data_IF_760067619798
#
_entry.id   IF_760067619798
#
_cell.length_a   1.000
_cell.length_b   1.000
_cell.length_c   1.000
_cell.angle_alpha   90.00
_cell.angle_beta   90.00
_cell.angle_gamma   90.00
#
_symmetry.space_group_name_H-M   'P 1'
#
loop_
_entity.id
_entity.type
_entity.pdbx_description
1 polymer ?
2 non-polymer ?
3 non-polymer ?
4 non-polymer ?
5 water ?
#
# COMPACT_ATOMS: atom_id res chain seq x y z
N UNK A 8 -5.25 27.03 18.49
CA UNK A 8 -5.65 25.63 18.14
C UNK A 8 -4.74 25.01 17.10
N UNK A 9 -3.84 24.15 17.57
CA UNK A 9 -2.99 23.32 16.71
C UNK A 9 -3.80 22.15 16.10
N UNK A 10 -5.12 22.35 16.00
CA UNK A 10 -6.12 21.29 15.75
C UNK A 10 -5.85 19.95 16.41
N UNK A 11 -5.74 19.99 17.74
CA UNK A 11 -5.74 18.80 18.58
C UNK A 11 -7.12 18.66 19.23
N UNK A 12 -7.73 17.50 19.06
CA UNK A 12 -9.05 17.21 19.58
C UNK A 12 -9.02 17.09 21.10
N UNK A 13 -10.10 17.53 21.77
CA UNK A 13 -10.20 17.41 23.22
C UNK A 13 -10.04 15.95 23.68
N UNK A 14 -9.16 15.73 24.65
CA UNK A 14 -8.89 14.40 25.18
C UNK A 14 -10.14 13.76 25.79
N UNK A 15 -10.63 12.64 25.22
CA UNK A 15 -11.80 11.98 25.83
C UNK A 15 -11.48 11.58 27.28
N UNK A 16 -12.47 11.67 28.18
CA UNK A 16 -12.23 11.36 29.60
C UNK A 16 -11.73 9.95 29.92
N UNK A 17 -12.04 8.95 29.08
CA UNK A 17 -11.56 7.60 29.31
C UNK A 17 -10.07 7.41 28.99
N UNK A 18 -9.46 8.37 28.31
CA UNK A 18 -8.05 8.22 27.95
C UNK A 18 -7.15 8.88 29.00
N UNK A 19 -6.26 8.10 29.63
CA UNK A 19 -5.35 8.65 30.64
C UNK A 19 -4.22 9.47 30.01
N UNK A 20 -3.87 10.58 30.65
CA UNK A 20 -2.90 11.50 30.06
C UNK A 20 -1.53 10.87 29.73
N UNK A 21 -1.07 9.91 30.54
CA UNK A 21 0.26 9.30 30.35
C UNK A 21 0.39 8.52 29.02
N UNK A 22 -0.75 8.17 28.42
CA UNK A 22 -0.74 7.53 27.09
C UNK A 22 -0.81 8.49 25.91
N UNK A 23 -0.87 9.80 26.18
CA UNK A 23 -1.02 10.78 25.09
C UNK A 23 0.29 11.07 24.38
N UNK A 24 0.29 10.84 23.08
CA UNK A 24 1.45 11.11 22.20
C UNK A 24 0.88 11.65 20.90
N UNK A 25 1.02 12.95 20.67
CA UNK A 25 0.36 13.61 19.55
C UNK A 25 1.06 13.43 18.21
N UNK A 26 1.06 12.21 17.72
CA UNK A 26 1.66 11.89 16.42
C UNK A 26 0.63 12.23 15.34
N UNK A 27 1.07 12.92 14.29
CA UNK A 27 0.22 13.27 13.15
C UNK A 27 0.58 12.41 11.94
N UNK A 28 -0.25 11.42 11.65
CA UNK A 28 0.02 10.48 10.56
C UNK A 28 0.09 11.10 9.16
N UNK A 29 -0.49 12.30 8.99
CA UNK A 29 -0.43 13.00 7.69
C UNK A 29 0.72 14.00 7.58
N UNK A 30 1.34 14.33 8.71
CA UNK A 30 2.47 15.24 8.71
C UNK A 30 3.38 14.99 9.91
N UNK A 31 4.07 13.83 9.95
CA UNK A 31 4.85 13.47 11.13
C UNK A 31 6.07 14.38 11.27
N UNK A 32 6.37 14.78 12.50
CA UNK A 32 7.36 15.84 12.71
C UNK A 32 8.75 15.55 12.16
N UNK A 33 9.11 14.28 12.03
CA UNK A 33 10.47 13.94 11.57
C UNK A 33 10.59 13.58 10.06
N UNK A 34 9.62 14.03 9.28
CA UNK A 34 9.44 13.58 7.88
C UNK A 34 10.68 13.69 6.99
N UNK A 35 11.40 14.81 7.10
CA UNK A 35 12.60 15.04 6.25
C UNK A 35 13.69 13.97 6.42
N UNK A 36 13.73 13.30 7.57
CA UNK A 36 14.65 12.17 7.83
C UNK A 36 14.21 10.84 7.20
N UNK A 37 13.05 10.83 6.54
CA UNK A 37 12.50 9.64 5.92
C UNK A 37 11.21 9.24 6.62
N UNK A 38 10.22 8.75 5.86
CA UNK A 38 8.91 8.51 6.47
C UNK A 38 8.92 7.35 7.46
N UNK A 39 9.57 6.23 7.11
CA UNK A 39 9.74 5.10 8.06
C UNK A 39 10.43 5.54 9.35
N UNK A 40 11.51 6.31 9.20
CA UNK A 40 12.21 6.95 10.33
C UNK A 40 11.25 7.83 11.13
N UNK A 41 10.43 8.58 10.44
CA UNK A 41 9.49 9.49 11.11
C UNK A 41 8.45 8.71 11.92
N UNK A 42 7.98 7.59 11.39
CA UNK A 42 7.03 6.75 12.12
C UNK A 42 7.70 5.96 13.24
N UNK A 43 8.97 5.61 13.04
CA UNK A 43 9.68 4.77 14.00
C UNK A 43 9.96 5.47 15.33
N UNK A 44 9.72 6.79 15.41
CA UNK A 44 9.75 7.52 16.70
C UNK A 44 8.71 7.00 17.71
N UNK A 45 7.67 6.32 17.21
CA UNK A 45 6.66 5.70 18.05
C UNK A 45 7.21 4.43 18.72
N UNK A 46 8.41 4.02 18.32
CA UNK A 46 9.01 2.82 18.87
C UNK A 46 10.19 3.10 19.79
N UNK A 47 10.42 4.35 20.10
CA UNK A 47 11.46 4.70 21.07
C UNK A 47 11.02 4.25 22.48
N UNK A 48 11.99 4.03 23.37
CA UNK A 48 11.77 3.24 24.59
C UNK A 48 10.82 3.85 25.62
N UNK A 49 10.65 5.17 25.58
CA UNK A 49 9.68 5.83 26.46
C UNK A 49 8.27 5.94 25.86
N UNK A 50 8.04 5.29 24.73
CA UNK A 50 6.70 5.30 24.15
C UNK A 50 6.01 3.96 24.45
N UNK A 51 4.83 4.02 25.10
CA UNK A 51 4.03 2.82 25.39
C UNK A 51 3.64 2.05 24.12
N UNK A 52 3.25 0.78 24.29
CA UNK A 52 2.83 -0.09 23.17
C UNK A 52 1.57 0.44 22.48
N UNK A 53 0.74 1.15 23.24
CA UNK A 53 -0.54 1.65 22.72
C UNK A 53 -0.66 3.08 23.20
N UNK A 54 -0.83 4.03 22.28
CA UNK A 54 -0.85 5.46 22.65
C UNK A 54 -2.10 6.13 22.07
N UNK A 55 -2.44 7.30 22.61
CA UNK A 55 -3.53 8.11 22.06
C UNK A 55 -2.92 9.37 21.48
N UNK A 56 -3.26 9.67 20.23
CA UNK A 56 -2.93 10.96 19.66
C UNK A 56 -4.18 11.82 19.52
N UNK A 57 -4.04 13.11 19.85
CA UNK A 57 -5.14 14.05 19.70
C UNK A 57 -5.24 14.64 18.31
N UNK A 58 -4.31 14.30 17.40
CA UNK A 58 -4.37 14.78 16.02
C UNK A 58 -5.48 14.09 15.25
N UNK A 59 -5.92 14.73 14.16
CA UNK A 59 -6.84 14.12 13.19
C UNK A 59 -8.10 13.56 13.86
N UNK A 60 -8.63 14.30 14.83
CA UNK A 60 -9.86 13.93 15.50
C UNK A 60 -9.69 13.11 16.75
N UNK A 61 -8.49 12.55 16.94
CA UNK A 61 -8.22 11.72 18.11
C UNK A 61 -8.39 10.24 17.81
N UNK A 62 -7.38 9.45 18.14
CA UNK A 62 -7.40 8.01 17.82
C UNK A 62 -6.25 7.32 18.50
N UNK A 63 -6.42 6.03 18.76
CA UNK A 63 -5.34 5.21 19.33
C UNK A 63 -4.32 4.86 18.25
N UNK A 64 -3.09 4.53 18.66
CA UNK A 64 -2.11 3.93 17.75
C UNK A 64 -1.41 2.81 18.47
N UNK A 65 -1.43 1.62 17.86
CA UNK A 65 -0.64 0.47 18.34
C UNK A 65 0.74 0.58 17.70
N UNK A 66 1.78 0.58 18.53
CA UNK A 66 3.13 0.96 18.07
C UNK A 66 4.05 -0.23 17.86
N UNK A 67 3.64 -1.41 18.30
CA UNK A 67 4.50 -2.59 18.26
C UNK A 67 3.81 -3.70 17.50
N UNK A 68 4.63 -4.51 16.81
CA UNK A 68 4.17 -5.68 16.08
C UNK A 68 3.22 -6.60 16.79
N UNK A 69 3.54 -6.96 18.04
CA UNK A 69 2.65 -7.82 18.85
C UNK A 69 1.18 -7.32 18.86
N UNK A 70 0.99 -6.04 19.20
CA UNK A 70 -0.34 -5.43 19.27
C UNK A 70 -0.98 -5.25 17.91
N UNK A 71 -0.20 -4.83 16.94
CA UNK A 71 -0.71 -4.69 15.57
C UNK A 71 -1.30 -6.00 15.03
N UNK A 72 -0.53 -7.09 15.11
CA UNK A 72 -1.01 -8.39 14.70
C UNK A 72 -2.25 -8.80 15.50
N UNK A 73 -2.20 -8.63 16.81
CA UNK A 73 -3.32 -9.09 17.65
C UNK A 73 -4.62 -8.37 17.27
N UNK A 74 -4.54 -7.05 17.13
CA UNK A 74 -5.74 -6.30 16.75
C UNK A 74 -6.23 -6.69 15.36
N UNK A 75 -5.32 -6.90 14.41
CA UNK A 75 -5.74 -7.32 13.06
C UNK A 75 -6.40 -8.69 13.05
N UNK A 76 -6.02 -9.55 14.00
CA UNK A 76 -6.65 -10.87 14.13
C UNK A 76 -8.06 -10.77 14.70
N UNK A 77 -8.27 -9.86 15.64
CA UNK A 77 -9.50 -9.78 16.43
C UNK A 77 -10.53 -8.87 15.74
N UNK A 78 -11.13 -9.33 14.65
CA UNK A 78 -12.10 -8.48 13.94
C UNK A 78 -13.40 -8.26 14.76
N UNK A 79 -13.65 -9.11 15.75
CA UNK A 79 -14.86 -8.95 16.57
C UNK A 79 -14.82 -7.70 17.45
N UNK A 80 -13.64 -7.34 17.94
CA UNK A 80 -13.44 -6.08 18.65
C UNK A 80 -12.99 -4.92 17.75
N UNK A 81 -12.23 -5.23 16.69
CA UNK A 81 -11.62 -4.18 15.86
C UNK A 81 -12.18 -4.33 14.44
N UNK A 82 -13.24 -3.57 14.17
CA UNK A 82 -13.99 -3.71 12.94
C UNK A 82 -13.42 -2.87 11.79
N UNK A 83 -13.53 -3.40 10.58
CA UNK A 83 -13.13 -2.70 9.35
C UNK A 83 -14.22 -1.73 8.83
N UNK A 84 -15.38 -1.67 9.50
CA UNK A 84 -16.44 -0.75 9.05
C UNK A 84 -15.93 0.68 8.88
N UNK A 85 -15.02 1.13 9.75
CA UNK A 85 -14.50 2.48 9.64
C UNK A 85 -12.96 2.44 9.70
N UNK A 86 -12.30 2.12 8.56
CA UNK A 86 -10.88 1.75 8.60
C UNK A 86 -9.87 2.89 8.46
N UNK A 87 -10.35 4.10 8.17
CA UNK A 87 -9.47 5.24 7.97
C UNK A 87 -9.69 6.34 8.99
N UNK A 88 -8.60 7.03 9.26
CA UNK A 88 -8.59 8.26 10.01
C UNK A 88 -8.37 9.37 8.97
N UNK A 89 -9.13 10.48 9.05
CA UNK A 89 -10.10 10.84 10.09
C UNK A 89 -11.43 10.10 9.92
N UNK A 90 -12.22 10.10 11.00
CA UNK A 90 -13.49 9.40 11.06
C UNK A 90 -14.38 9.59 9.83
N UNK A 91 -14.45 10.82 9.31
CA UNK A 91 -15.34 11.15 8.21
C UNK A 91 -14.97 10.40 6.93
N UNK A 92 -13.66 10.23 6.72
CA UNK A 92 -13.16 9.44 5.60
C UNK A 92 -13.44 7.94 5.80
N UNK A 93 -13.22 7.43 7.01
CA UNK A 93 -13.52 6.04 7.35
C UNK A 93 -15.00 5.74 7.13
N UNK A 94 -15.86 6.66 7.57
CA UNK A 94 -17.32 6.49 7.48
C UNK A 94 -17.82 6.44 6.04
N UNK A 95 -17.31 7.34 5.20
CA UNK A 95 -17.60 7.38 3.74
C UNK A 95 -17.10 6.14 2.96
N UNK A 96 -16.04 5.53 3.45
CA UNK A 96 -15.36 4.44 2.73
C UNK A 96 -16.20 3.18 2.64
N UNK A 97 -16.48 2.74 1.43
CA UNK A 97 -17.34 1.57 1.26
C UNK A 97 -16.82 0.50 0.31
N UNK A 98 -15.52 0.53 -0.04
CA UNK A 98 -14.91 -0.52 -0.88
C UNK A 98 -15.05 -1.92 -0.29
N UNK A 99 -15.12 -2.91 -1.17
CA UNK A 99 -15.28 -4.31 -0.77
C UNK A 99 -14.06 -5.07 -1.24
N UNK A 100 -13.48 -5.91 -0.36
CA UNK A 100 -13.98 -6.32 0.97
C UNK A 100 -13.43 -5.54 2.15
N UNK A 101 -12.61 -4.52 1.88
CA UNK A 101 -11.89 -3.78 2.94
C UNK A 101 -12.78 -3.04 3.96
N UNK A 102 -14.02 -2.73 3.58
CA UNK A 102 -14.96 -2.09 4.54
C UNK A 102 -15.87 -3.09 5.31
N UNK A 103 -15.67 -4.38 5.11
CA UNK A 103 -16.55 -5.41 5.70
C UNK A 103 -15.79 -6.28 6.69
N UNK A 104 -16.53 -6.86 7.64
CA UNK A 104 -15.95 -7.85 8.55
C UNK A 104 -16.41 -9.25 8.17
N UNK A 105 -15.64 -10.27 8.56
CA UNK A 105 -16.17 -11.63 8.52
C UNK A 105 -17.41 -11.66 9.42
N UNK A 106 -18.38 -12.54 9.12
CA UNK A 106 -18.32 -13.57 8.09
C UNK A 106 -18.65 -13.08 6.67
N UNK A 107 -19.36 -11.96 6.53
CA UNK A 107 -19.76 -11.50 5.21
C UNK A 107 -18.56 -11.26 4.27
N UNK A 108 -17.45 -10.79 4.84
CA UNK A 108 -16.24 -10.48 4.06
C UNK A 108 -15.71 -11.70 3.32
N UNK A 109 -15.82 -12.86 3.96
CA UNK A 109 -15.23 -14.10 3.43
C UNK A 109 -15.67 -14.45 2.00
N UNK A 110 -16.96 -14.28 1.69
CA UNK A 110 -17.49 -14.59 0.35
C UNK A 110 -16.97 -13.63 -0.70
N UNK A 111 -16.97 -12.34 -0.37
CA UNK A 111 -16.47 -11.32 -1.29
C UNK A 111 -14.97 -11.46 -1.51
N UNK A 112 -14.22 -11.76 -0.44
CA UNK A 112 -12.80 -12.04 -0.54
C UNK A 112 -12.49 -13.22 -1.48
N UNK A 113 -13.26 -14.30 -1.37
CA UNK A 113 -13.07 -15.47 -2.22
C UNK A 113 -13.27 -15.15 -3.70
N UNK A 114 -14.21 -14.25 -4.00
CA UNK A 114 -14.46 -13.79 -5.38
C UNK A 114 -13.28 -12.94 -5.88
N UNK A 115 -12.84 -11.98 -5.06
CA UNK A 115 -11.68 -11.15 -5.41
C UNK A 115 -10.46 -12.04 -5.64
N UNK A 116 -10.29 -13.05 -4.79
CA UNK A 116 -9.16 -13.94 -4.96
C UNK A 116 -9.13 -14.62 -6.33
N UNK A 117 -10.30 -14.86 -6.92
CA UNK A 117 -10.36 -15.47 -8.26
C UNK A 117 -9.69 -14.59 -9.31
N UNK A 118 -9.69 -13.28 -9.11
CA UNK A 118 -9.18 -12.37 -10.16
C UNK A 118 -7.74 -11.88 -9.95
N UNK A 119 -7.21 -12.02 -8.74
CA UNK A 119 -5.85 -11.52 -8.42
C UNK A 119 -4.93 -12.50 -7.69
N UNK A 120 -5.43 -13.65 -7.29
CA UNK A 120 -4.66 -14.63 -6.53
C UNK A 120 -3.65 -15.41 -7.33
N UNK A 121 -3.03 -16.40 -6.69
CA UNK A 121 -1.92 -17.16 -7.27
C UNK A 121 -1.96 -17.59 -8.76
N UNK A 122 -3.02 -18.32 -9.19
CA UNK A 122 -2.95 -18.91 -10.54
C UNK A 122 -3.00 -17.87 -11.65
N UNK A 123 -3.69 -16.76 -11.37
CA UNK A 123 -3.74 -15.60 -12.27
C UNK A 123 -2.35 -14.98 -12.43
N UNK A 124 -1.59 -14.97 -11.33
CA UNK A 124 -0.26 -14.37 -11.31
C UNK A 124 0.76 -15.19 -12.08
N UNK A 125 0.84 -16.49 -11.77
CA UNK A 125 1.71 -17.42 -12.53
C UNK A 125 1.47 -17.29 -14.03
N UNK A 126 0.22 -17.05 -14.40
CA UNK A 126 -0.16 -16.82 -15.78
C UNK A 126 0.24 -15.46 -16.38
N UNK A 127 0.11 -14.37 -15.62
CA UNK A 127 0.42 -13.02 -16.15
C UNK A 127 1.91 -12.69 -16.21
N UNK A 128 2.76 -13.58 -15.71
CA UNK A 128 4.18 -13.24 -15.51
C UNK A 128 4.87 -12.62 -16.73
N UNK A 129 4.46 -13.04 -17.93
CA UNK A 129 5.13 -12.60 -19.16
C UNK A 129 4.61 -11.29 -19.76
N UNK A 130 3.32 -10.99 -19.59
CA UNK A 130 2.86 -9.64 -19.90
C UNK A 130 3.51 -8.64 -18.92
N UNK A 131 3.74 -9.07 -17.68
CA UNK A 131 4.40 -8.23 -16.67
C UNK A 131 5.86 -7.92 -17.10
N UNK A 132 6.61 -8.98 -17.37
CA UNK A 132 7.92 -8.93 -18.00
C UNK A 132 8.00 -8.01 -19.23
N UNK A 133 7.12 -8.21 -20.21
CA UNK A 133 7.06 -7.37 -21.42
C UNK A 133 6.89 -5.88 -21.10
N UNK A 134 5.96 -5.59 -20.20
CA UNK A 134 5.70 -4.22 -19.84
C UNK A 134 6.90 -3.54 -19.18
N UNK A 135 7.48 -4.18 -18.16
CA UNK A 135 8.67 -3.64 -17.50
C UNK A 135 9.79 -3.36 -18.50
N UNK A 136 10.07 -4.37 -19.33
CA UNK A 136 11.13 -4.24 -20.32
C UNK A 136 10.94 -3.09 -21.29
N UNK A 137 9.72 -2.94 -21.81
CA UNK A 137 9.45 -1.89 -22.77
C UNK A 137 9.50 -0.50 -22.11
N UNK A 138 9.02 -0.39 -20.87
CA UNK A 138 9.18 0.87 -20.13
C UNK A 138 10.65 1.22 -19.85
N UNK A 139 11.43 0.25 -19.37
CA UNK A 139 12.83 0.49 -19.05
C UNK A 139 13.65 0.83 -20.33
N UNK A 140 13.34 0.16 -21.43
CA UNK A 140 14.10 0.37 -22.66
C UNK A 140 13.83 1.78 -23.21
N UNK A 141 12.62 2.27 -23.01
CA UNK A 141 12.28 3.61 -23.48
C UNK A 141 13.03 4.68 -22.67
N UNK A 142 13.39 4.36 -21.43
CA UNK A 142 14.14 5.30 -20.59
C UNK A 142 15.66 5.19 -20.75
N UNK A 143 16.15 3.97 -20.95
CA UNK A 143 17.56 3.62 -20.82
C UNK A 143 18.57 4.59 -21.50
N UNK A 144 18.36 4.91 -22.80
CA UNK A 144 19.35 5.75 -23.48
C UNK A 144 19.24 7.23 -23.09
N UNK A 145 18.18 7.61 -22.38
CA UNK A 145 17.99 9.01 -21.96
C UNK A 145 19.00 9.42 -20.88
N UNK A 146 19.47 8.47 -20.10
CA UNK A 146 20.37 8.79 -18.99
C UNK A 146 19.70 9.51 -17.82
N UNK A 147 18.37 9.59 -17.85
CA UNK A 147 17.61 10.24 -16.77
C UNK A 147 16.13 9.80 -16.80
N UNK A 148 15.47 9.88 -15.65
CA UNK A 148 14.01 9.75 -15.59
C UNK A 148 13.49 10.34 -14.28
N UNK A 149 12.20 10.69 -14.24
CA UNK A 149 11.47 10.80 -12.95
C UNK A 149 10.87 9.43 -12.74
N UNK A 150 11.53 8.62 -11.90
CA UNK A 150 11.19 7.23 -11.78
C UNK A 150 9.73 7.03 -11.39
N UNK A 151 9.22 7.86 -10.48
CA UNK A 151 7.85 7.69 -9.99
C UNK A 151 6.88 7.91 -11.13
N UNK A 152 7.13 8.97 -11.91
CA UNK A 152 6.28 9.35 -13.04
C UNK A 152 6.43 8.43 -14.26
N UNK A 153 7.67 8.05 -14.57
CA UNK A 153 8.02 7.42 -15.87
C UNK A 153 8.02 5.89 -15.86
N UNK A 154 8.18 5.33 -14.67
CA UNK A 154 8.11 3.89 -14.52
C UNK A 154 7.08 3.41 -13.49
N UNK A 155 7.14 3.92 -12.27
CA UNK A 155 6.32 3.35 -11.19
C UNK A 155 4.81 3.53 -11.38
N UNK A 156 4.41 4.64 -12.01
CA UNK A 156 3.00 4.92 -12.22
C UNK A 156 2.45 4.16 -13.41
N UNK A 157 3.08 4.29 -14.60
CA UNK A 157 2.56 3.53 -15.74
C UNK A 157 2.51 2.01 -15.57
N UNK A 158 3.40 1.45 -14.75
CA UNK A 158 3.57 0.01 -14.62
C UNK A 158 2.33 -0.73 -14.05
N UNK A 159 1.94 -0.46 -12.79
CA UNK A 159 0.76 -1.14 -12.23
C UNK A 159 -0.57 -0.84 -12.91
N UNK A 160 -0.78 0.40 -13.34
CA UNK A 160 -2.03 0.73 -14.02
C UNK A 160 -2.17 -0.07 -15.33
N UNK A 161 -1.07 -0.27 -16.07
CA UNK A 161 -1.10 -1.05 -17.31
C UNK A 161 -1.39 -2.54 -17.01
N UNK A 162 -0.90 -3.03 -15.88
CA UNK A 162 -1.15 -4.42 -15.47
C UNK A 162 -2.62 -4.56 -15.11
N UNK A 163 -3.15 -3.60 -14.35
CA UNK A 163 -4.58 -3.60 -14.04
C UNK A 163 -5.47 -3.59 -15.30
N UNK A 164 -5.14 -2.75 -16.29
CA UNK A 164 -5.91 -2.68 -17.55
C UNK A 164 -6.00 -4.02 -18.23
N UNK A 165 -4.88 -4.75 -18.15
CA UNK A 165 -4.73 -6.08 -18.70
C UNK A 165 -5.63 -7.10 -17.98
N UNK A 166 -5.53 -7.15 -16.65
CA UNK A 166 -6.44 -7.96 -15.81
C UNK A 166 -7.92 -7.65 -16.07
N UNK A 167 -8.25 -6.35 -16.10
CA UNK A 167 -9.63 -5.90 -16.16
C UNK A 167 -10.21 -5.81 -17.58
N UNK A 168 -9.39 -6.09 -18.61
CA UNK A 168 -9.84 -5.99 -20.01
C UNK A 168 -10.38 -4.60 -20.34
N UNK A 169 -9.64 -3.59 -19.92
CA UNK A 169 -9.96 -2.21 -20.23
C UNK A 169 -9.04 -1.71 -21.34
N UNK A 170 -9.54 -0.79 -22.20
CA UNK A 170 -8.69 -0.41 -23.32
C UNK A 170 -7.60 0.60 -22.92
N UNK A 171 -6.44 0.47 -23.58
CA UNK A 171 -5.28 1.37 -23.42
C UNK A 171 -5.61 2.86 -23.39
N UNK A 172 -6.56 3.27 -24.23
CA UNK A 172 -6.91 4.70 -24.34
C UNK A 172 -7.53 5.30 -23.08
N UNK A 173 -8.00 4.44 -22.19
CA UNK A 173 -8.61 4.86 -20.92
C UNK A 173 -7.60 5.16 -19.83
N UNK A 174 -6.34 4.75 -20.05
CA UNK A 174 -5.32 4.94 -19.02
C UNK A 174 -5.22 6.37 -18.49
N UNK A 175 -5.11 7.38 -19.40
CA UNK A 175 -4.97 8.72 -18.81
C UNK A 175 -6.17 9.13 -17.95
N UNK A 176 -7.39 8.82 -18.40
CA UNK A 176 -8.59 9.17 -17.63
C UNK A 176 -8.60 8.48 -16.28
N UNK A 177 -8.32 7.17 -16.29
CA UNK A 177 -8.30 6.39 -15.06
C UNK A 177 -7.20 6.80 -14.09
N UNK A 178 -6.04 7.18 -14.63
CA UNK A 178 -4.93 7.75 -13.85
C UNK A 178 -5.38 9.04 -13.16
N UNK A 179 -6.06 9.91 -13.90
CA UNK A 179 -6.61 11.14 -13.35
C UNK A 179 -7.61 10.87 -12.22
N UNK A 180 -8.56 9.95 -12.45
CA UNK A 180 -9.58 9.61 -11.44
C UNK A 180 -8.96 9.05 -10.16
N UNK A 181 -8.02 8.12 -10.31
CA UNK A 181 -7.37 7.51 -9.16
C UNK A 181 -6.47 8.47 -8.40
N UNK A 182 -5.69 9.30 -9.10
CA UNK A 182 -4.89 10.35 -8.44
C UNK A 182 -5.75 11.32 -7.62
N UNK A 183 -6.97 11.61 -8.09
CA UNK A 183 -7.91 12.51 -7.38
C UNK A 183 -8.20 12.00 -5.99
N UNK A 184 -8.35 10.68 -5.88
CA UNK A 184 -8.78 10.04 -4.65
C UNK A 184 -7.60 9.87 -3.69
N UNK A 185 -6.47 9.43 -4.25
CA UNK A 185 -5.35 8.94 -3.44
C UNK A 185 -4.30 10.00 -3.13
N UNK A 186 -4.28 11.07 -3.92
CA UNK A 186 -3.46 12.23 -3.58
C UNK A 186 -4.35 13.47 -3.53
N UNK A 187 -5.17 13.59 -2.47
CA UNK A 187 -6.08 14.74 -2.46
C UNK A 187 -5.32 16.05 -2.22
N UNK A 188 -5.68 17.09 -2.97
CA UNK A 188 -5.15 18.42 -2.76
C UNK A 188 -6.07 19.26 -1.87
N UNK A 189 -7.21 18.68 -1.50
CA UNK A 189 -8.20 19.32 -0.63
C UNK A 189 -9.31 20.06 -1.37
N UNK A 190 -9.30 19.97 -2.71
CA UNK A 190 -10.33 20.59 -3.53
C UNK A 190 -11.59 19.73 -3.62
N UNK A 191 -11.50 18.50 -3.12
CA UNK A 191 -12.58 17.55 -3.24
C UNK A 191 -12.76 16.80 -1.92
N UNK A 192 -13.99 16.45 -1.59
CA UNK A 192 -14.20 15.59 -0.43
C UNK A 192 -13.88 14.15 -0.85
N UNK A 193 -13.53 13.31 0.11
CA UNK A 193 -13.20 11.92 -0.18
C UNK A 193 -14.35 11.21 -0.90
N UNK A 194 -15.58 11.41 -0.39
CA UNK A 194 -16.80 10.87 -0.99
C UNK A 194 -17.04 11.36 -2.44
N UNK A 195 -16.68 12.62 -2.72
CA UNK A 195 -16.78 13.17 -4.06
C UNK A 195 -15.81 12.48 -5.02
N UNK A 196 -14.57 12.25 -4.54
CA UNK A 196 -13.54 11.58 -5.33
C UNK A 196 -13.97 10.14 -5.65
N UNK A 197 -14.48 9.46 -4.63
CA UNK A 197 -15.04 8.11 -4.79
C UNK A 197 -16.16 8.07 -5.84
N UNK A 198 -17.07 9.03 -5.76
CA UNK A 198 -18.21 9.11 -6.69
C UNK A 198 -17.77 9.25 -8.15
N UNK A 199 -16.81 10.14 -8.41
CA UNK A 199 -16.25 10.32 -9.75
C UNK A 199 -15.69 9.00 -10.29
N UNK A 200 -14.90 8.32 -9.46
CA UNK A 200 -14.37 7.00 -9.83
C UNK A 200 -15.48 5.99 -10.14
N UNK A 201 -16.48 5.90 -9.24
CA UNK A 201 -17.64 5.02 -9.46
C UNK A 201 -18.40 5.33 -10.76
N UNK A 202 -18.51 6.61 -11.11
CA UNK A 202 -19.16 7.06 -12.35
C UNK A 202 -18.52 6.48 -13.59
N UNK A 203 -17.21 6.22 -13.53
CA UNK A 203 -16.50 5.55 -14.64
C UNK A 203 -16.85 4.05 -14.65
N UNK A 204 -16.89 3.45 -13.47
CA UNK A 204 -17.14 2.01 -13.33
C UNK A 204 -18.59 1.58 -13.54
N UNK A 205 -19.55 2.40 -13.07
CA UNK A 205 -20.99 2.05 -13.17
C UNK A 205 -21.39 1.52 -14.55
N UNK A 206 -21.06 2.25 -15.65
CA UNK A 206 -21.45 1.80 -17.01
C UNK A 206 -20.78 0.51 -17.51
N UNK A 207 -19.51 0.32 -17.16
CA UNK A 207 -18.77 -0.85 -17.63
C UNK A 207 -19.29 -2.14 -16.98
N UNK A 208 -19.58 -2.06 -15.68
CA UNK A 208 -20.24 -3.17 -14.95
C UNK A 208 -21.62 -3.49 -15.57
N UNK A 209 -22.39 -2.44 -15.84
CA UNK A 209 -23.70 -2.61 -16.48
C UNK A 209 -23.54 -3.40 -17.79
N UNK A 210 -22.60 -2.95 -18.62
CA UNK A 210 -22.28 -3.60 -19.89
C UNK A 210 -21.88 -5.08 -19.74
N UNK A 211 -21.12 -5.38 -18.69
CA UNK A 211 -20.52 -6.71 -18.52
C UNK A 211 -21.41 -7.70 -17.77
N UNK A 212 -22.43 -7.18 -17.09
CA UNK A 212 -23.53 -8.03 -16.62
C UNK A 212 -24.48 -8.42 -17.78
N UNK A 213 -24.68 -7.51 -18.72
CA UNK A 213 -25.45 -7.78 -19.94
C UNK A 213 -24.67 -8.73 -20.88
N UNK A 214 -23.42 -8.38 -21.15
CA UNK A 214 -22.51 -9.17 -22.01
C UNK A 214 -21.18 -9.44 -21.30
N UNK A 215 -21.12 -10.51 -20.47
CA UNK A 215 -19.85 -10.81 -19.79
C UNK A 215 -18.77 -11.40 -20.71
N UNK A 216 -17.50 -11.04 -20.45
CA UNK A 216 -16.32 -11.73 -21.02
C UNK A 216 -15.58 -12.48 -19.92
N UNK A 217 -14.26 -12.63 -20.07
CA UNK A 217 -13.48 -13.37 -19.07
C UNK A 217 -12.48 -12.49 -18.27
N UNK A 218 -12.63 -11.17 -18.40
CA UNK A 218 -11.82 -10.21 -17.65
C UNK A 218 -12.23 -10.19 -16.17
N UNK A 219 -11.42 -9.52 -15.33
CA UNK A 219 -11.71 -9.43 -13.90
C UNK A 219 -13.06 -8.79 -13.59
N UNK A 220 -13.42 -7.74 -14.33
CA UNK A 220 -14.67 -7.01 -14.05
C UNK A 220 -15.86 -7.93 -14.36
N UNK A 221 -15.72 -8.74 -15.41
CA UNK A 221 -16.77 -9.66 -15.80
C UNK A 221 -16.95 -10.77 -14.77
N UNK A 222 -15.84 -11.32 -14.27
CA UNK A 222 -15.89 -12.34 -13.22
C UNK A 222 -16.54 -11.79 -11.93
N UNK A 223 -16.08 -10.62 -11.51
CA UNK A 223 -16.63 -9.97 -10.33
C UNK A 223 -18.13 -9.63 -10.47
N UNK A 224 -18.50 -8.98 -11.57
CA UNK A 224 -19.84 -8.43 -11.70
C UNK A 224 -20.93 -9.50 -11.89
N UNK A 225 -20.49 -10.70 -12.25
CA UNK A 225 -21.39 -11.83 -12.46
C UNK A 225 -21.16 -12.96 -11.45
N UNK A 226 -20.49 -12.65 -10.34
CA UNK A 226 -20.18 -13.65 -9.33
C UNK A 226 -21.35 -13.92 -8.38
N UNK A 227 -21.17 -14.97 -7.59
CA UNK A 227 -22.14 -15.41 -6.58
C UNK A 227 -21.57 -15.15 -5.18
N UNK A 228 -22.35 -14.52 -4.32
CA UNK A 228 -21.93 -14.36 -2.91
C UNK A 228 -23.06 -14.77 -1.97
N UNK A 229 -22.74 -15.59 -0.96
CA UNK A 229 -23.77 -16.19 -0.08
C UNK A 229 -24.93 -16.87 -0.83
N UNK A 230 -24.62 -17.54 -1.93
CA UNK A 230 -25.62 -18.26 -2.73
C UNK A 230 -26.63 -17.43 -3.51
N UNK A 231 -26.32 -16.16 -3.75
CA UNK A 231 -27.17 -15.30 -4.61
C UNK A 231 -26.26 -14.45 -5.53
N UNK A 232 -26.82 -13.84 -6.60
CA UNK A 232 -25.94 -13.02 -7.45
C UNK A 232 -25.47 -11.75 -6.73
N UNK A 233 -24.26 -11.32 -7.08
CA UNK A 233 -23.71 -10.09 -6.55
C UNK A 233 -24.52 -8.93 -7.15
N UNK A 234 -24.77 -7.89 -6.36
CA UNK A 234 -25.51 -6.75 -6.87
C UNK A 234 -24.59 -5.86 -7.69
N UNK A 235 -25.18 -4.99 -8.50
CA UNK A 235 -24.36 -4.07 -9.30
C UNK A 235 -23.58 -3.12 -8.41
N UNK A 236 -24.20 -2.72 -7.29
CA UNK A 236 -23.56 -1.88 -6.30
C UNK A 236 -22.37 -2.54 -5.61
N UNK A 237 -22.52 -3.82 -5.25
CA UNK A 237 -21.42 -4.60 -4.65
C UNK A 237 -20.27 -4.76 -5.64
N UNK A 238 -20.62 -5.06 -6.90
CA UNK A 238 -19.64 -5.27 -7.96
C UNK A 238 -18.80 -4.01 -8.19
N UNK A 239 -19.48 -2.86 -8.25
CA UNK A 239 -18.84 -1.56 -8.32
C UNK A 239 -17.86 -1.34 -7.14
N UNK A 240 -18.31 -1.65 -5.93
CA UNK A 240 -17.47 -1.45 -4.75
C UNK A 240 -16.23 -2.36 -4.69
N UNK A 241 -16.30 -3.54 -5.31
CA UNK A 241 -15.15 -4.46 -5.42
C UNK A 241 -14.16 -3.99 -6.49
N UNK A 242 -14.69 -3.59 -7.64
CA UNK A 242 -13.86 -3.12 -8.75
C UNK A 242 -13.10 -1.87 -8.41
N UNK A 243 -13.74 -0.98 -7.66
CA UNK A 243 -13.11 0.22 -7.14
C UNK A 243 -11.83 -0.13 -6.40
N UNK A 244 -11.94 -1.09 -5.49
CA UNK A 244 -10.79 -1.53 -4.69
C UNK A 244 -9.75 -2.29 -5.52
N UNK A 245 -10.19 -3.15 -6.43
CA UNK A 245 -9.25 -3.89 -7.26
C UNK A 245 -8.45 -2.94 -8.12
N UNK A 246 -9.06 -1.82 -8.48
CA UNK A 246 -8.37 -0.79 -9.24
C UNK A 246 -7.35 -0.09 -8.35
N UNK A 247 -7.80 0.54 -7.27
CA UNK A 247 -6.91 1.34 -6.45
C UNK A 247 -5.90 0.58 -5.56
N UNK A 248 -6.24 -0.64 -5.16
CA UNK A 248 -5.47 -1.39 -4.15
C UNK A 248 -4.05 -1.71 -4.61
N UNK A 249 -3.92 -1.86 -5.92
CA UNK A 249 -2.65 -2.19 -6.52
C UNK A 249 -1.90 -1.03 -7.13
N UNK A 250 -2.43 0.19 -6.99
CA UNK A 250 -1.83 1.37 -7.61
C UNK A 250 -0.79 2.08 -6.73
N UNK A 251 -1.24 2.98 -5.87
CA UNK A 251 -0.33 3.77 -5.05
C UNK A 251 0.56 2.91 -4.15
N UNK A 252 0.06 1.79 -3.64
CA UNK A 252 0.95 0.87 -2.90
C UNK A 252 2.16 0.49 -3.74
N UNK A 253 1.93 0.00 -4.95
CA UNK A 253 3.02 -0.46 -5.79
C UNK A 253 3.87 0.74 -6.26
N UNK A 254 3.21 1.85 -6.67
CA UNK A 254 3.97 3.00 -7.17
C UNK A 254 4.96 3.48 -6.10
N UNK A 255 4.44 3.64 -4.89
CA UNK A 255 5.22 4.22 -3.82
C UNK A 255 6.25 3.23 -3.28
N UNK A 256 5.87 1.95 -3.22
CA UNK A 256 6.83 0.96 -2.75
C UNK A 256 8.03 0.86 -3.71
N UNK A 257 7.74 0.81 -5.00
CA UNK A 257 8.83 0.77 -5.99
C UNK A 257 9.72 2.00 -5.88
N UNK A 258 9.11 3.16 -5.59
CA UNK A 258 9.88 4.39 -5.45
C UNK A 258 10.77 4.37 -4.22
N UNK A 259 10.27 3.89 -3.08
CA UNK A 259 11.14 3.74 -1.89
C UNK A 259 12.34 2.82 -2.18
N UNK A 260 12.05 1.74 -2.88
CA UNK A 260 13.03 0.72 -3.23
C UNK A 260 14.11 1.29 -4.14
N UNK A 261 13.67 1.98 -5.18
CA UNK A 261 14.61 2.54 -6.14
C UNK A 261 15.43 3.67 -5.56
N UNK A 262 14.83 4.44 -4.64
CA UNK A 262 15.55 5.50 -3.93
C UNK A 262 16.67 4.88 -3.09
N UNK A 263 16.38 3.79 -2.39
CA UNK A 263 17.37 3.07 -1.61
C UNK A 263 18.50 2.52 -2.48
N UNK A 264 18.14 1.89 -3.60
CA UNK A 264 19.16 1.30 -4.46
C UNK A 264 20.01 2.38 -5.12
N UNK A 265 19.42 3.54 -5.44
CA UNK A 265 20.15 4.64 -6.04
C UNK A 265 21.20 5.18 -5.08
N UNK A 266 20.90 5.11 -3.79
CA UNK A 266 21.79 5.63 -2.76
C UNK A 266 22.73 4.56 -2.22
N UNK A 267 22.60 3.32 -2.71
CA UNK A 267 23.40 2.22 -2.18
C UNK A 267 24.04 1.36 -3.28
N UNK A 268 25.19 1.84 -3.81
CA UNK A 268 25.87 1.10 -4.87
C UNK A 268 26.22 -0.35 -4.50
N UNK A 269 26.56 -0.56 -3.24
CA UNK A 269 26.94 -1.89 -2.72
C UNK A 269 25.77 -2.88 -2.73
N UNK A 270 24.56 -2.38 -2.47
CA UNK A 270 23.38 -3.22 -2.50
C UNK A 270 22.98 -3.51 -3.95
N UNK A 271 23.20 -2.53 -4.82
CA UNK A 271 23.00 -2.74 -6.26
C UNK A 271 23.94 -3.84 -6.76
N UNK A 272 25.22 -3.72 -6.37
CA UNK A 272 26.25 -4.65 -6.82
C UNK A 272 25.97 -6.07 -6.35
N UNK A 273 25.51 -6.20 -5.11
CA UNK A 273 25.13 -7.48 -4.57
C UNK A 273 24.11 -8.21 -5.45
N UNK A 274 23.06 -7.50 -5.86
CA UNK A 274 22.00 -8.06 -6.70
C UNK A 274 22.42 -8.26 -8.16
N UNK A 275 23.33 -7.42 -8.65
CA UNK A 275 23.94 -7.62 -9.97
C UNK A 275 24.77 -8.91 -10.00
N UNK A 276 25.67 -9.05 -9.03
CA UNK A 276 26.55 -10.24 -8.96
C UNK A 276 25.83 -11.52 -8.55
N UNK A 277 24.73 -11.38 -7.80
CA UNK A 277 23.95 -12.52 -7.35
C UNK A 277 22.46 -12.28 -7.59
N UNK A 278 22.01 -12.42 -8.84
CA UNK A 278 20.58 -12.16 -9.11
C UNK A 278 19.63 -13.16 -8.43
N UNK A 279 20.13 -14.34 -8.04
CA UNK A 279 19.32 -15.30 -7.30
C UNK A 279 18.85 -14.76 -5.93
N UNK A 280 19.55 -13.76 -5.41
CA UNK A 280 19.15 -13.12 -4.15
C UNK A 280 18.00 -12.10 -4.30
N UNK A 281 17.58 -11.85 -5.53
CA UNK A 281 16.52 -10.84 -5.78
C UNK A 281 15.18 -11.18 -5.08
N UNK A 282 14.70 -12.44 -5.17
CA UNK A 282 13.48 -12.70 -4.33
C UNK A 282 13.64 -12.40 -2.84
N UNK A 283 14.76 -12.78 -2.21
CA UNK A 283 14.95 -12.46 -0.79
C UNK A 283 15.12 -10.97 -0.56
N UNK A 284 15.73 -10.27 -1.51
CA UNK A 284 15.92 -8.83 -1.42
C UNK A 284 14.59 -8.07 -1.52
N UNK A 285 13.68 -8.55 -2.35
CA UNK A 285 12.30 -8.04 -2.40
C UNK A 285 11.65 -8.10 -1.01
N UNK A 286 11.80 -9.25 -0.33
CA UNK A 286 11.18 -9.41 0.99
C UNK A 286 11.77 -8.50 2.05
N UNK A 287 13.08 -8.29 1.98
CA UNK A 287 13.75 -7.43 2.93
C UNK A 287 13.45 -5.95 2.64
N UNK A 288 13.31 -5.60 1.37
CA UNK A 288 12.80 -4.28 1.02
C UNK A 288 11.35 -4.03 1.49
N UNK A 289 10.47 -5.00 1.28
CA UNK A 289 9.06 -4.93 1.74
C UNK A 289 8.97 -4.67 3.23
N UNK A 290 9.90 -5.26 4.00
CA UNK A 290 10.00 -4.97 5.42
C UNK A 290 10.47 -3.55 5.73
N UNK A 291 11.62 -3.17 5.17
CA UNK A 291 12.27 -1.89 5.50
C UNK A 291 11.47 -0.68 4.98
N UNK A 292 10.85 -0.83 3.81
CA UNK A 292 10.13 0.30 3.23
C UNK A 292 8.63 0.04 3.15
N UNK A 293 8.16 -0.73 4.12
CA UNK A 293 6.72 -0.91 4.41
C UNK A 293 6.07 0.49 4.49
N UNK A 294 4.81 0.61 4.07
CA UNK A 294 4.24 1.94 3.79
C UNK A 294 2.73 2.14 4.04
N UNK A 295 2.02 1.09 4.44
CA UNK A 295 0.58 1.20 4.72
C UNK A 295 0.29 1.39 6.23
N UNK A 296 -0.65 2.27 6.51
CA UNK A 296 -1.14 2.47 7.85
C UNK A 296 -2.64 2.72 7.78
N UNK A 297 -3.42 1.64 7.85
CA UNK A 297 -4.83 1.85 8.12
C UNK A 297 -5.22 1.33 9.50
N UNK A 298 -6.48 1.01 9.68
CA UNK A 298 -6.90 0.70 11.03
C UNK A 298 -8.32 0.24 11.16
N UNK A 299 -8.87 0.45 12.36
CA UNK A 299 -10.09 -0.21 12.80
C UNK A 299 -10.90 0.67 13.74
N UNK A 300 -12.16 0.28 13.94
CA UNK A 300 -13.03 0.92 14.92
C UNK A 300 -13.52 -0.15 15.92
N UNK A 301 -13.52 0.25 17.18
CA UNK A 301 -13.96 -0.61 18.28
C UNK A 301 -15.47 -0.85 18.20
N UNK A 302 -15.84 -2.12 18.23
CA UNK A 302 -17.23 -2.54 18.18
C UNK A 302 -17.91 -2.46 19.55
N UNK A 303 -17.10 -2.44 20.61
CA UNK A 303 -17.59 -2.36 21.98
C UNK A 303 -16.47 -1.87 22.89
N UNK A 304 -16.78 -1.56 24.15
CA UNK A 304 -15.74 -1.29 25.13
C UNK A 304 -14.93 -2.54 25.29
N UNK A 305 -13.62 -2.40 25.48
CA UNK A 305 -12.76 -3.57 25.53
C UNK A 305 -11.46 -3.17 26.20
N UNK A 306 -11.01 -3.98 27.15
CA UNK A 306 -9.68 -3.75 27.69
C UNK A 306 -8.66 -4.54 26.86
N UNK A 307 -7.69 -3.82 26.31
CA UNK A 307 -6.71 -4.40 25.38
C UNK A 307 -5.33 -4.05 25.89
N UNK A 308 -4.57 -5.08 26.25
CA UNK A 308 -3.21 -4.90 26.78
C UNK A 308 -3.13 -3.82 27.84
N UNK A 309 -4.03 -3.93 28.82
CA UNK A 309 -4.07 -3.05 29.98
C UNK A 309 -4.72 -1.68 29.78
N UNK A 310 -5.28 -1.43 28.58
CA UNK A 310 -5.79 -0.09 28.26
C UNK A 310 -7.30 -0.17 27.98
N UNK A 311 -8.08 0.71 28.60
CA UNK A 311 -9.52 0.72 28.35
C UNK A 311 -9.86 1.42 27.02
N UNK A 312 -10.38 0.66 26.07
CA UNK A 312 -10.85 1.22 24.80
C UNK A 312 -12.37 1.27 24.82
N UNK A 313 -12.93 2.27 24.15
CA UNK A 313 -14.34 2.59 24.23
C UNK A 313 -15.01 2.29 22.90
N UNK A 314 -16.22 1.75 22.95
CA UNK A 314 -16.97 1.56 21.71
C UNK A 314 -16.91 2.82 20.84
N UNK A 315 -16.59 2.63 19.55
CA UNK A 315 -16.52 3.74 18.61
C UNK A 315 -15.16 4.40 18.45
N UNK A 316 -14.23 4.15 19.38
CA UNK A 316 -12.85 4.68 19.30
C UNK A 316 -12.23 4.15 18.01
N UNK A 317 -11.48 4.99 17.32
CA UNK A 317 -10.67 4.51 16.19
C UNK A 317 -9.28 4.13 16.67
N UNK A 318 -8.72 3.10 16.02
CA UNK A 318 -7.35 2.70 16.31
C UNK A 318 -6.57 2.59 15.01
N UNK A 319 -5.45 3.30 14.94
CA UNK A 319 -4.53 3.16 13.84
C UNK A 319 -3.63 1.96 14.13
N UNK A 320 -3.51 1.06 13.16
CA UNK A 320 -2.75 -0.19 13.35
C UNK A 320 -1.75 -0.25 12.20
N UNK A 321 -0.63 0.50 12.31
CA UNK A 321 0.17 0.72 11.10
C UNK A 321 0.89 -0.57 10.63
N UNK A 322 0.47 -1.11 9.50
CA UNK A 322 1.17 -2.26 8.90
C UNK A 322 2.69 -2.04 8.83
N UNK A 323 3.12 -0.81 8.54
CA UNK A 323 4.56 -0.46 8.42
C UNK A 323 5.39 -0.71 9.68
N UNK A 324 4.77 -0.58 10.86
CA UNK A 324 5.53 -0.56 12.12
C UNK A 324 6.02 -1.94 12.58
N UNK A 325 5.26 -3.00 12.30
CA UNK A 325 5.59 -4.36 12.76
C UNK A 325 7.01 -4.78 12.39
N UNK A 326 7.35 -4.65 11.10
CA UNK A 326 8.65 -5.06 10.59
C UNK A 326 9.78 -4.14 10.99
N UNK A 327 9.43 -2.92 11.41
CA UNK A 327 10.42 -1.98 11.90
C UNK A 327 10.68 -2.12 13.41
N UNK A 328 9.89 -2.95 14.05
CA UNK A 328 9.94 -3.15 15.48
C UNK A 328 11.22 -3.94 15.83
N UNK A 329 12.09 -3.37 16.65
CA UNK A 329 13.33 -4.07 17.08
C UNK A 329 13.00 -5.41 17.75
N UNK A 330 11.81 -5.49 18.35
CA UNK A 330 11.31 -6.72 18.97
C UNK A 330 10.93 -7.79 17.93
N UNK A 331 10.92 -7.41 16.65
CA UNK A 331 10.57 -8.37 15.59
C UNK A 331 11.76 -8.66 14.68
N UNK A 332 12.62 -7.67 14.48
CA UNK A 332 13.81 -7.81 13.62
C UNK A 332 14.96 -7.00 14.22
N UNK A 333 16.05 -7.65 14.59
CA UNK A 333 17.23 -6.95 15.14
C UNK A 333 17.78 -5.95 14.14
N UNK A 334 18.24 -4.80 14.63
CA UNK A 334 18.73 -3.67 13.81
C UNK A 334 17.76 -3.33 12.64
N UNK A 335 16.52 -2.93 12.98
CA UNK A 335 15.45 -2.82 11.97
C UNK A 335 15.70 -1.85 10.81
N UNK A 336 16.42 -0.75 11.06
CA UNK A 336 16.65 0.25 10.01
C UNK A 336 17.70 -0.20 9.00
N UNK A 337 18.43 -1.26 9.33
CA UNK A 337 19.48 -1.82 8.49
C UNK A 337 18.89 -2.76 7.44
N UNK A 338 19.33 -2.61 6.20
CA UNK A 338 18.88 -3.46 5.10
C UNK A 338 19.89 -4.57 4.85
N UNK A 339 19.48 -5.81 5.08
CA UNK A 339 20.34 -6.95 4.87
C UNK A 339 19.62 -7.99 4.05
N UNK A 340 20.07 -8.14 2.81
CA UNK A 340 19.43 -9.06 1.89
C UNK A 340 19.56 -10.51 2.34
N UNK A 341 20.50 -10.77 3.26
CA UNK A 341 20.61 -12.09 3.89
C UNK A 341 20.17 -12.10 5.36
N UNK A 342 19.14 -11.32 5.67
CA UNK A 342 18.42 -11.44 6.95
C UNK A 342 17.73 -12.80 6.91
N UNK A 343 17.78 -13.55 8.02
CA UNK A 343 17.35 -14.96 7.99
C UNK A 343 15.86 -15.23 8.22
N UNK A 344 15.23 -14.48 9.11
CA UNK A 344 13.80 -14.57 9.32
C UNK A 344 13.26 -13.13 9.25
N UNK A 345 12.83 -12.77 8.05
CA UNK A 345 12.33 -11.43 7.80
C UNK A 345 10.87 -11.40 8.23
N UNK A 346 10.58 -10.78 9.37
CA UNK A 346 9.17 -10.65 9.74
C UNK A 346 8.61 -9.25 9.46
N UNK A 347 7.38 -9.22 8.96
CA UNK A 347 6.72 -7.96 8.67
C UNK A 347 5.24 -8.21 8.48
N UNK A 348 4.45 -7.15 8.53
CA UNK A 348 3.03 -7.20 8.17
C UNK A 348 2.75 -6.20 7.04
N UNK A 349 3.66 -6.13 6.08
CA UNK A 349 3.58 -5.12 5.05
C UNK A 349 2.31 -5.27 4.20
N UNK A 350 1.89 -6.51 4.02
CA UNK A 350 0.65 -6.85 3.29
C UNK A 350 -0.52 -7.01 4.23
N UNK A 351 -0.35 -6.55 5.48
CA UNK A 351 -1.42 -6.69 6.44
C UNK A 351 -1.39 -8.04 7.12
N UNK A 352 -2.51 -8.40 7.73
CA UNK A 352 -2.55 -9.52 8.66
C UNK A 352 -3.99 -9.84 9.03
N UNK A 353 -4.30 -11.11 9.27
CA UNK A 353 -5.67 -11.49 9.63
C UNK A 353 -6.53 -11.65 8.40
N UNK A 354 -7.84 -11.48 8.56
CA UNK A 354 -8.79 -11.80 7.49
C UNK A 354 -8.66 -10.98 6.22
N UNK A 355 -8.10 -9.77 6.33
CA UNK A 355 -7.90 -8.89 5.16
C UNK A 355 -6.53 -8.93 4.49
N UNK A 356 -5.65 -9.84 4.92
CA UNK A 356 -4.33 -10.00 4.33
C UNK A 356 -4.38 -9.84 2.81
N UNK A 357 -3.49 -8.98 2.30
CA UNK A 357 -3.53 -8.54 0.91
C UNK A 357 -3.76 -9.68 -0.07
N UNK A 358 -4.82 -9.59 -0.84
CA UNK A 358 -5.04 -10.56 -1.88
C UNK A 358 -4.12 -10.39 -3.06
N UNK A 359 -3.62 -9.17 -3.26
CA UNK A 359 -2.71 -8.91 -4.39
C UNK A 359 -1.24 -9.10 -4.08
N UNK A 360 -0.91 -9.67 -2.92
CA UNK A 360 0.49 -9.80 -2.45
C UNK A 360 1.37 -10.59 -3.42
N UNK A 361 0.80 -11.61 -4.06
CA UNK A 361 1.53 -12.44 -5.03
C UNK A 361 1.81 -11.67 -6.32
N UNK A 362 0.82 -10.91 -6.79
CA UNK A 362 1.01 -10.03 -7.93
C UNK A 362 2.04 -8.93 -7.60
N UNK A 363 1.90 -8.31 -6.44
CA UNK A 363 2.85 -7.29 -6.00
C UNK A 363 4.31 -7.80 -5.98
N UNK A 364 4.54 -8.98 -5.43
CA UNK A 364 5.90 -9.53 -5.43
C UNK A 364 6.45 -9.76 -6.84
N UNK A 365 5.63 -10.26 -7.76
CA UNK A 365 6.05 -10.37 -9.16
C UNK A 365 6.40 -9.04 -9.79
N UNK A 366 5.56 -8.01 -9.57
CA UNK A 366 5.88 -6.65 -10.07
C UNK A 366 7.21 -6.11 -9.56
N UNK A 367 7.47 -6.29 -8.27
CA UNK A 367 8.73 -5.82 -7.64
C UNK A 367 9.94 -6.59 -8.15
N UNK A 368 9.81 -7.92 -8.15
CA UNK A 368 10.87 -8.82 -8.59
C UNK A 368 11.25 -8.60 -10.05
N UNK A 369 10.26 -8.61 -10.94
CA UNK A 369 10.51 -8.33 -12.35
C UNK A 369 11.15 -6.97 -12.55
N UNK A 370 10.62 -5.97 -11.85
CA UNK A 370 11.19 -4.63 -11.90
C UNK A 370 12.68 -4.65 -11.52
N UNK A 371 13.03 -5.22 -10.37
CA UNK A 371 14.42 -5.22 -9.93
C UNK A 371 15.33 -5.97 -10.91
N UNK A 372 14.88 -7.15 -11.35
CA UNK A 372 15.65 -7.99 -12.29
C UNK A 372 15.88 -7.28 -13.61
N UNK A 373 14.81 -6.73 -14.17
CA UNK A 373 14.85 -6.06 -15.46
C UNK A 373 15.57 -4.72 -15.45
N UNK A 374 15.44 -3.97 -14.37
CA UNK A 374 16.13 -2.70 -14.24
C UNK A 374 17.63 -2.88 -14.07
N UNK A 375 18.03 -3.74 -13.14
CA UNK A 375 19.44 -3.93 -12.83
C UNK A 375 20.24 -4.58 -13.96
N UNK A 376 19.55 -5.35 -14.80
CA UNK A 376 20.11 -5.95 -16.03
C UNK A 376 20.44 -4.92 -17.11
N UNK A 377 19.61 -3.88 -17.21
CA UNK A 377 19.74 -2.84 -18.23
C UNK A 377 20.45 -1.59 -17.74
N UNK A 378 20.21 -1.22 -16.49
CA UNK A 378 20.72 0.02 -15.91
C UNK A 378 21.30 -0.33 -14.54
N UNK A 379 22.47 -0.99 -14.52
CA UNK A 379 23.05 -1.46 -13.25
C UNK A 379 23.54 -0.31 -12.36
N UNK A 380 23.92 0.80 -12.98
CA UNK A 380 24.51 1.91 -12.25
C UNK A 380 23.66 3.16 -12.44
N UNK A 381 23.06 3.66 -11.35
CA UNK A 381 22.26 4.89 -11.39
C UNK A 381 22.38 5.58 -10.03
N UNK A 382 21.97 6.84 -9.99
CA UNK A 382 22.04 7.65 -8.78
C UNK A 382 20.88 8.60 -8.73
N UNK A 383 20.69 9.19 -7.55
CA UNK A 383 19.80 10.33 -7.38
C UNK A 383 20.40 11.50 -8.15
N UNK A 384 19.56 12.27 -8.87
CA UNK A 384 20.04 13.43 -9.62
C UNK A 384 20.73 14.42 -8.68
N UNK A 385 21.92 14.92 -9.09
CA UNK A 385 22.77 15.77 -8.26
C UNK A 385 22.01 16.94 -7.62
N UNK A 386 22.12 17.04 -6.30
CA UNK A 386 21.54 18.15 -5.57
C UNK A 386 20.04 18.03 -5.28
N UNK A 387 19.39 16.96 -5.77
CA UNK A 387 17.97 16.73 -5.50
C UNK A 387 17.79 16.23 -4.08
N UNK A 388 16.84 16.84 -3.35
CA UNK A 388 16.45 16.33 -2.04
C UNK A 388 15.13 15.59 -2.17
N UNK A 389 15.19 14.26 -2.02
CA UNK A 389 14.00 13.42 -2.18
C UNK A 389 13.01 13.69 -1.05
N UNK A 390 11.79 14.07 -1.43
CA UNK A 390 10.71 14.43 -0.51
C UNK A 390 9.78 13.23 -0.31
N UNK A 391 9.50 12.92 0.95
CA UNK A 391 8.53 11.86 1.28
C UNK A 391 7.19 12.47 1.66
N UNK A 392 6.14 11.65 1.62
CA UNK A 392 4.83 12.06 2.09
C UNK A 392 4.25 10.96 2.96
N UNK A 393 3.53 11.37 4.00
CA UNK A 393 3.00 10.41 4.94
C UNK A 393 1.48 10.34 4.90
N UNK A 394 0.93 9.16 5.16
CA UNK A 394 -0.53 9.04 5.17
C UNK A 394 -0.97 7.61 5.33
N UNK A 395 -2.12 7.27 4.73
CA UNK A 395 -2.60 5.90 4.72
C UNK A 395 -1.70 5.01 3.88
N UNK A 396 -1.29 5.51 2.73
CA UNK A 396 -0.22 4.90 1.99
C UNK A 396 0.88 5.98 1.87
N UNK A 397 1.99 5.80 2.59
CA UNK A 397 3.11 6.75 2.53
C UNK A 397 3.89 6.61 1.23
N UNK A 398 4.70 7.61 0.87
CA UNK A 398 5.36 7.53 -0.43
C UNK A 398 6.42 8.58 -0.73
N UNK A 399 6.82 8.61 -1.99
CA UNK A 399 7.89 9.48 -2.48
C UNK A 399 7.25 10.46 -3.46
N UNK A 400 7.44 11.76 -3.25
CA UNK A 400 6.78 12.76 -4.12
C UNK A 400 7.31 12.74 -5.56
N UNK A 401 8.62 12.54 -5.69
CA UNK A 401 9.28 12.41 -7.01
C UNK A 401 10.66 11.84 -6.80
N UNK A 402 11.15 11.14 -7.82
CA UNK A 402 12.42 10.46 -7.75
C UNK A 402 13.20 10.65 -9.05
N UNK A 403 13.93 11.79 -9.16
CA UNK A 403 14.76 12.00 -10.34
C UNK A 403 16.06 11.15 -10.27
N UNK A 404 16.22 10.32 -11.28
CA UNK A 404 17.35 9.42 -11.39
C UNK A 404 18.17 9.79 -12.63
N UNK A 405 19.47 9.62 -12.52
CA UNK A 405 20.42 9.84 -13.64
C UNK A 405 21.37 8.65 -13.79
N UNK A 406 21.81 8.39 -15.01
CA UNK A 406 22.85 7.37 -15.26
C UNK A 406 23.61 7.74 -16.52
N UNK A 407 24.77 7.13 -16.68
CA UNK A 407 25.54 7.23 -17.93
C UNK A 407 25.04 6.12 -18.85
N UNK A 408 24.47 6.48 -20.01
CA UNK A 408 23.95 5.43 -20.91
C UNK A 408 25.01 4.45 -21.47
N UNK A 409 26.29 4.82 -21.44
CA UNK A 409 27.38 3.91 -21.87
C UNK A 409 27.51 2.72 -20.92
N UNK A 410 27.12 2.91 -19.66
CA UNK A 410 27.17 1.84 -18.67
C UNK A 410 25.94 0.90 -18.77
N UNK A 411 25.02 1.19 -19.69
CA UNK A 411 23.76 0.45 -19.83
C UNK A 411 23.81 -0.51 -21.00
N UNK A 412 22.87 -1.45 -21.07
CA UNK A 412 22.74 -2.28 -22.26
C UNK A 412 21.30 -2.58 -22.66
N UNK A 413 21.00 -2.46 -23.95
CA UNK A 413 19.72 -2.98 -24.46
C UNK A 413 19.84 -4.50 -24.57
N UNK A 414 18.95 -5.22 -23.90
CA UNK A 414 18.93 -6.70 -23.96
C UNK A 414 18.61 -7.22 -25.37
#
# INVERSE_FOLDING_TARGET
TTETIQSNANLAPLPPHVPEHLVFDFDMYNPSNLSAGVQEAWAVLQESNVPDLVWTRCNGGHWIATRGQLIREAYEDYRHFSSECPFIPREAGEAYDFIPTSMDPPEQRQFRALANQVVGMPVVDKLENRIQELACSLIESLRPQGQCNFTEDYAEPFPIRIFMLLAGLPEEDIPHLKYLTDQMTRPDGSMTFAEAKEALYDYLIPIIEQRRQKPGTDAISIVANGQVNGRPITSDEAKRMCGLLLVGGLDTVVNFLSFSMEFLAKSPEHRQELIERPERIPAACEELLRRFSLVADGRILTSDYEFHGVQLKKGDQILLPQMLSGLDERENAAPMHVDFSRQKVSHTTFGHGSHLCLGQHLARREIIVTLKEWLTRIPDFSIAPGAQIQHKSGIVSGVQALPLVWDPATTKAV
#
